data_IF_371826659402
#
_entry.id   IF_371826659402
#
_cell.length_a   1.000
_cell.length_b   1.000
_cell.length_c   1.000
_cell.angle_alpha   90.00
_cell.angle_beta   90.00
_cell.angle_gamma   90.00
#
_symmetry.space_group_name_H-M   'P 1'
#
loop_
_entity.id
_entity.type
_entity.pdbx_description
1 polymer ?
#
# COMPACT_ATOMS: atom_id res chain seq x y z
N UNK A 1 -8.77 -21.30 -10.19
CA UNK A 1 -7.26 -21.70 -10.48
C UNK A 1 -6.90 -20.32 -10.83
N UNK A 2 -5.67 -19.72 -10.38
CA UNK A 2 -4.40 -19.01 -10.10
C UNK A 2 -3.76 -18.38 -8.78
N UNK A 3 -3.23 -19.17 -7.89
CA UNK A 3 -1.96 -18.90 -7.26
C UNK A 3 -1.48 -18.07 -8.13
N UNK A 4 -0.79 -16.74 -7.62
CA UNK A 4 0.33 -15.78 -7.76
C UNK A 4 0.72 -15.90 -6.03
N UNK A 5 2.45 -15.35 -6.39
CA UNK A 5 3.44 -15.65 -6.63
C UNK A 5 4.29 -15.85 -5.92
N UNK A 6 4.80 -16.03 -5.05
CA UNK A 6 6.42 -16.10 -4.47
C UNK A 6 7.22 -17.67 -5.05
N UNK A 7 8.20 -18.14 -4.96
CA UNK A 7 9.50 -19.02 -5.85
C UNK A 7 8.53 -19.69 -5.46
N UNK A 8 8.77 -20.72 -5.96
CA UNK A 8 8.27 -22.20 -6.18
C UNK A 8 7.98 -23.09 -4.44
N UNK A 9 7.17 -23.58 -4.49
CA UNK A 9 6.82 -24.83 -3.30
C UNK A 9 6.65 -24.56 -2.00
N UNK A 10 5.12 -23.43 -1.78
CA UNK A 10 4.56 -23.73 -0.72
C UNK A 10 3.50 -23.27 -1.04
N UNK A 11 2.58 -24.31 -1.32
CA UNK A 11 0.74 -23.96 -0.64
C UNK A 11 0.43 -22.82 0.64
N UNK A 12 0.72 -21.56 0.76
CA UNK A 12 0.23 -20.93 1.71
C UNK A 12 -1.39 -20.91 1.75
N UNK A 13 -2.00 -21.25 2.47
CA UNK A 13 -3.32 -20.86 2.62
C UNK A 13 -2.97 -19.24 3.42
N UNK A 14 -4.31 -18.64 2.80
CA UNK A 14 -3.82 -16.89 3.52
C UNK A 14 -4.98 -16.86 4.04
N UNK A 15 -5.56 -15.93 5.10
CA UNK A 15 -6.57 -15.57 5.51
C UNK A 15 -6.46 -13.90 5.39
N UNK A 16 -8.02 -13.62 5.03
CA UNK A 16 -7.90 -12.09 4.76
C UNK A 16 -9.01 -12.03 5.84
N UNK A 17 -8.54 -11.25 6.79
CA UNK A 17 -9.95 -10.44 7.67
C UNK A 17 -9.97 -8.87 7.31
N UNK A 18 -11.34 -8.47 7.29
CA UNK A 18 -11.81 -7.19 7.41
C UNK A 18 -13.80 -7.42 8.25
N UNK A 19 -13.77 -6.51 9.01
CA UNK A 19 -15.08 -6.37 9.58
C UNK A 19 -16.29 -6.12 8.67
N UNK A 20 -16.96 -7.30 8.67
CA UNK A 20 -18.54 -7.44 7.99
C UNK A 20 -19.26 -5.99 7.33
N UNK A 21 -19.05 -5.62 6.28
CA UNK A 21 -19.93 -4.40 5.76
C UNK A 21 -21.37 -5.18 4.96
N UNK A 22 -22.31 -4.20 5.42
CA UNK A 22 -23.87 -5.19 4.82
C UNK A 22 -23.36 -5.13 3.28
N UNK A 23 -24.28 -6.47 2.90
CA UNK A 23 -24.40 -6.59 1.75
C UNK A 23 -24.86 -5.36 0.58
N UNK A 24 -23.92 -4.50 -0.09
CA UNK A 24 -24.91 -3.88 -1.21
C UNK A 24 -24.02 -3.75 -2.56
N UNK A 25 -25.19 -4.57 -3.43
CA UNK A 25 -24.24 -4.78 -5.12
C UNK A 25 -23.45 -5.00 -5.32
N UNK A 26 -22.52 -6.89 -5.77
CA UNK A 26 -21.67 -7.06 -6.08
C UNK A 26 -20.55 -7.23 -4.91
N UNK A 27 -20.06 -8.70 -5.58
CA UNK A 27 -19.35 -9.21 -4.04
C UNK A 27 -18.16 -8.69 -4.18
N UNK A 28 -17.72 -7.66 -3.95
CA UNK A 28 -16.85 -7.05 -3.36
C UNK A 28 -16.31 -7.94 -1.93
N UNK A 29 -15.23 -8.84 -2.38
CA UNK A 29 -14.54 -9.54 -1.06
C UNK A 29 -12.92 -9.24 -0.79
N UNK A 30 -12.44 -9.33 -0.11
CA UNK A 30 -11.37 -8.73 0.84
C UNK A 30 -9.88 -9.48 -0.24
N UNK A 31 -10.47 -10.75 -0.49
CA UNK A 31 -9.05 -11.68 -1.24
C UNK A 31 -9.27 -11.11 -2.68
N UNK A 32 -9.63 -10.18 -3.46
CA UNK A 32 -9.50 -9.98 -4.30
C UNK A 32 -7.83 -8.99 -4.33
N UNK A 33 -7.77 -8.58 -3.26
CA UNK A 33 -6.23 -8.07 -3.25
C UNK A 33 -4.88 -8.97 -3.37
N UNK A 34 -5.33 -10.34 -3.04
CA UNK A 34 -4.43 -11.38 -3.68
C UNK A 34 -5.04 -12.57 -4.74
N UNK A 35 -6.01 -11.94 -5.26
CA UNK A 35 -6.41 -12.93 -6.07
C UNK A 35 -5.90 -13.33 -7.57
N UNK A 36 -4.25 -12.52 -7.43
CA UNK A 36 -3.56 -13.18 -8.56
C UNK A 36 -3.69 -12.00 -9.83
N UNK A 37 -4.67 -10.93 -9.84
CA UNK A 37 -4.70 -10.00 -11.05
C UNK A 37 -4.23 -8.62 -10.51
N UNK A 38 -3.24 -7.61 -11.62
CA UNK A 38 -3.36 -6.27 -11.07
C UNK A 38 -3.94 -5.60 -11.87
N UNK A 39 -5.43 -5.97 -12.59
CA UNK A 39 -6.56 -5.41 -12.61
C UNK A 39 -6.94 -3.98 -12.16
N UNK A 40 -6.51 -2.93 -12.38
CA UNK A 40 -6.98 -1.70 -11.46
C UNK A 40 -8.01 -0.43 -11.89
N UNK A 41 -8.84 -1.40 -12.92
CA UNK A 41 -9.75 -0.48 -13.05
C UNK A 41 -10.90 -1.27 -12.09
N UNK A 42 -11.83 -0.72 -11.42
CA UNK A 42 -12.80 -1.11 -10.67
C UNK A 42 -13.80 -2.31 -11.31
N UNK A 43 -14.21 -1.95 -12.64
CA UNK A 43 -15.58 -2.49 -13.41
C UNK A 43 -14.75 -3.99 -13.73
N UNK A 44 -13.39 -4.21 -13.55
CA UNK A 44 -12.84 -5.50 -13.64
C UNK A 44 -12.87 -6.30 -12.94
N UNK A 45 -13.03 -6.23 -11.45
CA UNK A 45 -13.77 -6.88 -10.46
C UNK A 45 -12.69 -7.39 -9.50
N UNK A 46 -11.43 -7.19 -9.53
CA UNK A 46 -10.13 -7.50 -8.74
C UNK A 46 -9.39 -6.47 -7.45
N UNK A 47 -10.09 -5.47 -7.45
CA UNK A 47 -10.17 -4.19 -6.51
C UNK A 47 -11.01 -4.61 -5.32
N UNK A 48 -10.49 -4.48 -4.20
CA UNK A 48 -10.92 -4.48 -2.42
C UNK A 48 -11.79 -3.01 -2.68
N UNK A 49 -12.84 -2.94 -1.92
CA UNK A 49 -13.46 -1.86 -0.67
C UNK A 49 -13.62 -1.65 0.04
N UNK A 50 -13.65 -0.65 0.97
CA UNK A 50 -14.52 -0.65 3.00
C UNK A 50 -15.53 0.40 2.21
N UNK A 51 -16.42 0.14 3.42
CA UNK A 51 -17.22 1.42 3.55
C UNK A 51 -16.45 2.70 3.99
N UNK A 52 -17.29 3.64 4.37
CA UNK A 52 -16.59 4.76 4.91
C UNK A 52 -16.71 4.80 6.37
N UNK A 53 -15.45 3.66 6.41
CA UNK A 53 -15.17 3.48 7.75
C UNK A 53 -14.34 4.60 8.21
N UNK A 54 -14.04 4.92 9.90
CA UNK A 54 -12.74 5.19 10.56
C UNK A 54 -11.35 4.26 10.57
N UNK A 55 -11.04 4.62 10.08
CA UNK A 55 -9.17 3.95 10.09
C UNK A 55 -9.95 2.69 9.20
N UNK A 56 -10.18 2.59 7.75
CA UNK A 56 -9.98 1.49 7.32
C UNK A 56 -8.68 0.79 7.16
N UNK A 57 -9.22 -0.68 7.21
CA UNK A 57 -7.78 -1.30 7.13
C UNK A 57 -8.28 -2.94 6.26
N UNK A 58 -7.13 -3.58 6.34
CA UNK A 58 -6.89 -4.84 5.33
C UNK A 58 -5.51 -5.41 5.95
N UNK A 59 -5.84 -6.44 6.35
CA UNK A 59 -4.94 -7.67 6.85
C UNK A 59 -4.80 -8.72 5.78
N UNK A 60 -3.34 -9.02 5.72
CA UNK A 60 -3.08 -10.82 5.26
C UNK A 60 -2.38 -11.16 6.34
N UNK A 61 -2.85 -12.62 7.16
CA UNK A 61 -2.60 -13.60 7.34
C UNK A 61 -1.72 -14.14 6.74
N UNK A 62 -0.55 -14.49 6.97
CA UNK A 62 0.90 -15.20 6.06
C UNK A 62 0.74 -16.67 6.86
N UNK A 63 -0.03 -17.09 7.87
CA UNK A 63 0.31 -18.53 8.69
C UNK A 63 1.18 -18.83 9.59
N UNK A 64 2.27 -18.04 8.98
CA UNK A 64 3.91 -18.61 9.42
C UNK A 64 4.27 -17.03 9.44
N UNK A 65 5.31 -17.32 10.48
CA UNK A 65 6.55 -16.45 10.00
C UNK A 65 7.37 -16.36 9.09
N UNK A 66 7.58 -14.69 8.45
CA UNK A 66 8.21 -14.51 7.17
C UNK A 66 9.17 -13.38 7.24
N UNK A 67 10.17 -13.45 6.77
CA UNK A 67 11.15 -12.32 6.36
C UNK A 67 10.50 -11.54 4.93
N UNK A 68 9.95 -10.21 5.07
CA UNK A 68 9.23 -9.62 4.20
C UNK A 68 9.75 -8.65 3.80
N UNK A 69 10.78 -8.86 2.54
CA UNK A 69 11.68 -8.19 1.73
C UNK A 69 10.87 -7.03 1.01
N UNK A 70 9.47 -7.07 0.68
CA UNK A 70 9.31 -6.47 -0.25
C UNK A 70 7.78 -6.23 -0.61
N UNK A 71 7.39 -5.17 -0.32
CA UNK A 71 5.47 -4.86 -0.06
C UNK A 71 5.16 -4.50 -1.79
N UNK A 72 4.37 -4.78 -2.88
CA UNK A 72 3.87 -4.35 -3.83
C UNK A 72 2.44 -3.99 -4.02
N UNK A 73 2.00 -2.84 -4.10
CA UNK A 73 0.54 -2.42 -3.80
C UNK A 73 -0.08 -2.10 -5.13
N UNK A 74 -0.76 -2.31 -5.57
CA UNK A 74 -1.60 -2.28 -7.19
C UNK A 74 -2.56 -0.88 -6.98
N UNK A 75 -2.53 0.17 -7.36
CA UNK A 75 -3.54 1.26 -6.47
C UNK A 75 -4.69 1.39 -7.54
N UNK A 76 -5.85 1.68 -7.24
CA UNK A 76 -6.97 1.71 -8.16
C UNK A 76 -6.67 3.04 -9.50
N UNK A 77 -7.06 2.65 -10.37
CA UNK A 77 -6.61 3.68 -11.68
C UNK A 77 -7.88 4.60 -12.18
N UNK A 78 -8.63 4.04 -12.38
CA UNK A 78 -9.79 4.53 -13.32
C UNK A 78 -10.65 5.64 -12.17
N UNK A 79 -10.77 5.95 -10.95
CA UNK A 79 -10.92 7.04 -9.98
C UNK A 79 -9.94 6.84 -8.83
N UNK A 80 -10.26 7.79 -8.48
CA UNK A 80 -10.25 7.57 -6.33
C UNK A 80 -8.69 7.42 -6.15
N UNK A 81 -7.92 7.47 -7.11
CA UNK A 81 -6.37 7.05 -6.55
C UNK A 81 -6.00 7.41 -5.45
N UNK A 82 -6.48 9.10 -5.00
CA UNK A 82 -5.99 9.67 -3.74
C UNK A 82 -6.55 8.87 -2.94
N UNK A 83 -7.17 8.27 -2.83
CA UNK A 83 -7.90 7.69 -0.99
C UNK A 83 -6.79 6.84 -0.65
N UNK A 84 -5.70 6.69 -1.46
CA UNK A 84 -4.72 5.59 -0.83
C UNK A 84 -3.27 6.57 0.30
N UNK A 85 -3.86 7.80 -0.33
CA UNK A 85 -2.92 9.07 0.44
C UNK A 85 -2.33 9.04 1.78
N UNK A 86 -1.42 8.27 2.63
CA UNK A 86 -1.43 8.86 4.04
C UNK A 86 -2.12 7.18 4.51
N UNK A 87 -1.93 5.82 4.09
CA UNK A 87 -2.00 4.75 4.20
C UNK A 87 -0.80 3.96 4.81
N UNK A 88 -0.39 3.63 5.97
CA UNK A 88 0.75 2.84 6.48
C UNK A 88 0.58 1.27 6.14
N UNK A 89 1.74 0.70 6.01
CA UNK A 89 2.20 -0.23 5.53
C UNK A 89 2.65 -0.44 7.16
N UNK A 90 2.17 -1.67 8.08
CA UNK A 90 2.96 -2.21 9.50
C UNK A 90 2.67 -3.87 9.70
N UNK A 91 4.00 -4.02 9.79
CA UNK A 91 4.52 -5.58 9.67
C UNK A 91 4.97 -5.97 10.78
N UNK A 92 4.35 -7.13 11.22
CA UNK A 92 4.92 -7.42 12.68
C UNK A 92 4.13 -8.80 13.31
N UNK A 93 4.12 -9.35 14.82
CA UNK A 93 3.52 -10.68 14.84
C UNK A 93 2.50 -10.24 16.13
N UNK A 94 1.90 -8.87 16.43
CA UNK A 94 0.89 -8.63 17.36
C UNK A 94 -0.23 -8.45 16.35
N UNK A 95 -1.22 -8.98 17.15
CA UNK A 95 -2.50 -8.69 16.59
C UNK A 95 -3.29 -7.34 17.22
N UNK A 96 -2.86 -6.76 18.69
CA UNK A 96 -2.78 -5.33 19.28
C UNK A 96 -3.89 -4.31 17.92
N UNK A 97 -4.67 -3.94 18.42
CA UNK A 97 -5.45 -3.27 17.19
C UNK A 97 -5.42 -3.62 15.94
N UNK A 98 -6.28 -4.77 15.83
CA UNK A 98 -5.97 -5.71 14.65
C UNK A 98 -4.85 -5.96 14.08
N UNK A 99 -3.58 -6.02 14.08
CA UNK A 99 -1.99 -5.66 13.74
C UNK A 99 -1.86 -4.23 13.48
N UNK A 100 -2.80 -3.20 13.53
CA UNK A 100 -2.52 -1.98 12.99
C UNK A 100 -1.54 -0.97 14.35
N UNK A 101 -1.01 -2.11 15.17
CA UNK A 101 -0.36 -1.09 16.43
C UNK A 101 1.53 -1.88 15.81
N UNK A 102 1.23 -2.72 14.87
CA UNK A 102 2.99 -3.63 14.75
C UNK A 102 3.68 -1.91 14.01
N UNK A 103 5.11 -1.96 13.98
CA UNK A 103 6.11 -1.42 13.45
C UNK A 103 5.80 -1.01 11.86
N UNK A 104 5.76 0.22 12.18
CA UNK A 104 5.42 0.89 10.35
C UNK A 104 6.72 0.73 9.55
N UNK A 105 6.41 0.14 8.49
CA UNK A 105 7.48 -0.20 8.02
C UNK A 105 7.40 0.93 6.94
N UNK A 106 6.32 1.33 6.19
CA UNK A 106 6.22 2.65 5.27
C UNK A 106 5.13 3.47 5.11
N UNK A 107 5.16 4.25 4.88
CA UNK A 107 3.35 5.40 4.51
C UNK A 107 3.24 5.81 3.19
N UNK A 108 2.19 4.82 2.26
CA UNK A 108 1.81 5.32 0.84
C UNK A 108 1.63 7.01 1.14
N UNK A 109 3.01 7.25 0.58
CA UNK A 109 2.86 8.58 -0.47
C UNK A 109 2.71 9.01 -1.81
N UNK A 110 0.98 8.61 -2.22
CA UNK A 110 1.19 9.08 -3.77
C UNK A 110 0.94 10.51 -3.69
N UNK A 111 1.91 11.51 -3.73
CA UNK A 111 2.70 12.46 -3.95
C UNK A 111 3.47 12.47 -5.16
N UNK A 112 2.59 13.27 -6.52
CA UNK A 112 3.07 13.21 -7.38
C UNK A 112 3.56 14.57 -7.14
N UNK A 113 5.13 14.94 -5.91
CA UNK A 113 5.65 16.40 -5.71
C UNK A 113 6.60 16.67 -6.89
N UNK A 114 6.22 17.77 -7.77
CA UNK A 114 7.13 18.14 -8.61
C UNK A 114 8.24 19.00 -8.21
N UNK A 115 8.54 19.93 -6.92
CA UNK A 115 9.03 20.67 -6.62
C UNK A 115 10.16 20.16 -5.12
N UNK A 116 11.00 20.09 -4.92
CA UNK A 116 11.90 20.69 -3.96
C UNK A 116 12.41 22.16 -3.63
N UNK A 117 11.90 22.78 -2.66
CA UNK A 117 12.00 24.02 -2.47
C UNK A 117 12.98 24.07 -1.36
N UNK A 118 14.37 24.83 -1.75
CA UNK A 118 14.84 24.96 -0.53
C UNK A 118 15.19 26.94 -0.12
N UNK A 119 14.40 27.45 0.68
CA UNK A 119 13.97 28.70 1.33
C UNK A 119 14.93 28.93 2.64
N UNK A 120 15.20 29.85 2.49
CA UNK A 120 15.55 31.25 3.80
C UNK A 120 14.38 31.77 4.27
N UNK A 121 13.75 31.69 5.17
CA UNK A 121 12.30 32.40 4.90
C UNK A 121 12.62 33.42 6.44
N UNK A 122 11.66 34.98 6.03
CA UNK A 122 12.06 35.80 7.33
C UNK A 122 13.42 36.78 7.40
N UNK A 123 14.34 36.53 6.12
CA UNK A 123 15.69 37.06 6.73
C UNK A 123 16.10 37.31 5.08
N UNK A 124 16.77 38.86 5.57
CA UNK A 124 17.79 38.60 4.19
C UNK A 124 19.15 37.80 4.40
N UNK A 125 19.38 36.90 3.43
CA UNK A 125 20.76 36.32 3.68
C UNK A 125 21.32 35.25 2.13
N UNK A 126 22.51 35.18 2.01
CA UNK A 126 22.71 33.91 1.21
C UNK A 126 22.57 32.55 1.41
N UNK A 127 21.99 32.27 0.14
CA UNK A 127 21.55 30.65 -0.13
C UNK A 127 22.72 29.91 -0.73
N UNK A 128 23.58 29.32 -0.35
CA UNK A 128 24.60 28.46 -1.17
C UNK A 128 24.48 27.07 -1.17
N UNK A 129 24.48 26.34 -2.19
CA UNK A 129 24.15 24.99 -2.09
C UNK A 129 25.30 24.23 -3.46
N UNK A 130 26.09 23.03 -2.71
CA UNK A 130 27.04 22.46 -3.12
C UNK A 130 26.64 21.50 -4.13
N UNK A 131 25.46 20.19 -3.79
CA UNK A 131 24.97 19.64 -4.41
C UNK A 131 23.73 19.43 -4.04
N UNK A 132 22.78 19.04 -5.02
CA UNK A 132 21.70 18.37 -4.41
C UNK A 132 21.30 16.96 -5.40
N UNK A 133 21.19 16.24 -4.56
CA UNK A 133 20.80 14.94 -5.10
C UNK A 133 19.57 14.80 -4.94
N UNK A 134 18.75 13.64 -5.75
CA UNK A 134 17.56 13.85 -5.75
C UNK A 134 16.88 12.76 -6.23
N UNK A 135 16.75 11.30 -5.63
CA UNK A 135 16.57 10.00 -6.60
C UNK A 135 15.02 9.62 -6.19
N UNK A 136 14.71 9.69 -7.51
CA UNK A 136 12.83 8.81 -7.44
C UNK A 136 12.72 8.54 -8.65
N UNK A 137 11.34 7.83 -8.32
CA UNK A 137 11.05 6.82 -9.53
C UNK A 137 9.67 7.61 -10.74
N UNK A 138 10.07 7.43 -11.55
CA UNK A 138 8.49 8.60 -12.44
C UNK A 138 7.26 8.21 -11.90
N UNK A 139 6.37 9.15 -11.69
CA UNK A 139 5.11 8.64 -11.60
C UNK A 139 4.45 7.79 -12.92
N UNK A 140 3.78 6.33 -12.93
CA UNK A 140 3.47 6.11 -13.55
C UNK A 140 3.93 4.76 -14.46
N UNK A 141 5.20 4.51 -13.92
CA UNK A 141 5.78 3.41 -15.08
C UNK A 141 6.20 1.74 -14.06
N UNK A 142 5.31 1.80 -12.84
CA UNK A 142 5.25 0.29 -12.16
C UNK A 142 4.60 0.60 -10.84
N UNK A 143 3.50 -0.09 -10.57
CA UNK A 143 2.63 -0.33 -9.30
C UNK A 143 3.79 0.03 -7.79
N UNK A 144 3.18 0.78 -7.26
CA UNK A 144 4.47 1.30 -6.01
C UNK A 144 4.94 -0.17 -5.41
N UNK A 145 6.26 0.06 -5.33
CA UNK A 145 6.96 -0.96 -4.83
C UNK A 145 7.71 -0.39 -3.15
N UNK A 146 7.41 -0.78 -2.51
CA UNK A 146 7.20 -0.20 -1.15
C UNK A 146 8.80 -1.10 -0.36
N UNK A 147 9.28 -0.76 -0.89
CA UNK A 147 10.40 -1.67 0.15
C UNK A 147 10.44 -1.07 1.44
N UNK A 148 10.06 -2.33 2.49
CA UNK A 148 9.95 -2.59 4.29
C UNK A 148 11.49 -2.51 4.17
N UNK A 149 12.58 -1.82 5.03
CA UNK A 149 14.19 -1.97 5.64
C UNK A 149 13.57 -2.12 6.53
N UNK A 150 13.23 -3.36 7.43
CA UNK A 150 12.87 -4.04 8.54
C UNK A 150 14.47 -4.16 9.71
#
# INVERSE_FOLDING_TARGET
>A
MKLFSFSSDLLILLEVEKLPSPPRIGKVVPERAIDGSRASNWHQGSCTHTQKDKNPWWRLDLLRSYKVNTVTITNRKDCCHERINGAEIRIGYSLENYGNANPRCAVITSISRRYVNIVIPGRREFLTLCEVEVTGQPYGKKAPLVICNI
#
